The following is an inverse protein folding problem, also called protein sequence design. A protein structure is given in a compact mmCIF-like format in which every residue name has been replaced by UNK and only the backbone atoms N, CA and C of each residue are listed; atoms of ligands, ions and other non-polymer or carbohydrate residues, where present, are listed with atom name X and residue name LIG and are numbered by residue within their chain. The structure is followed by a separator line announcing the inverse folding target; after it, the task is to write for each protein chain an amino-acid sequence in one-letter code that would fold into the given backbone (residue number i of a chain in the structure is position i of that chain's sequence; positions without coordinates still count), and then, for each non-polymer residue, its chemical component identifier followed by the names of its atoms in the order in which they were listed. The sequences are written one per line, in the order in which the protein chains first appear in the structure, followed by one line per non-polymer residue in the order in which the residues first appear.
data_IF_140142895116
#
_entry.id   IF_140142895116
#
_cell.length_a   1.000
_cell.length_b   1.000
_cell.length_c   1.000
_cell.angle_alpha   90.00
_cell.angle_beta   90.00
_cell.angle_gamma   90.00
#
_symmetry.space_group_name_H-M   'P 1'
#
loop_
_entity.id
_entity.type
_entity.pdbx_description
1 polymer ?
#
# COMPACT_ATOMS: atom_id res chain seq x y z
N UNK A 1 28.17 -47.85 -47.02
CA UNK A 1 27.61 -46.82 -45.67
C UNK A 1 26.13 -46.88 -45.36
N UNK A 2 25.72 -47.65 -44.52
CA UNK A 2 24.99 -48.70 -44.04
C UNK A 2 23.53 -47.60 -43.64
N UNK A 3 22.70 -48.53 -43.43
CA UNK A 3 21.23 -48.38 -43.06
C UNK A 3 21.21 -47.88 -41.75
N UNK A 4 22.66 -48.89 -40.56
CA UNK A 4 22.84 -48.47 -39.43
C UNK A 4 22.96 -47.03 -39.15
N UNK A 5 23.70 -46.45 -39.92
CA UNK A 5 23.56 -45.23 -39.92
C UNK A 5 22.22 -43.90 -39.55
N UNK A 6 21.39 -44.15 -40.25
CA UNK A 6 19.90 -43.75 -40.48
C UNK A 6 19.00 -44.23 -39.20
N UNK A 7 19.34 -45.30 -38.95
CA UNK A 7 18.71 -45.15 -37.05
C UNK A 7 19.21 -45.09 -36.49
N UNK A 8 20.42 -44.61 -36.44
CA UNK A 8 21.03 -44.20 -35.35
C UNK A 8 20.92 -42.67 -34.86
N UNK A 9 21.07 -41.70 -36.17
CA UNK A 9 20.46 -40.46 -36.22
C UNK A 9 18.92 -39.99 -36.21
N UNK A 10 17.97 -41.30 -36.45
CA UNK A 10 16.85 -41.13 -36.30
C UNK A 10 16.71 -41.67 -34.78
N UNK A 11 17.37 -42.16 -33.99
CA UNK A 11 16.92 -42.38 -32.33
C UNK A 11 17.60 -41.40 -31.92
N UNK A 12 18.46 -40.27 -32.44
CA UNK A 12 18.53 -39.34 -31.43
C UNK A 12 18.24 -38.21 -32.11
N UNK A 13 17.22 -37.76 -32.84
CA UNK A 13 16.40 -36.51 -32.97
C UNK A 13 15.25 -37.04 -32.48
N UNK A 14 14.48 -38.83 -32.21
CA UNK A 14 13.58 -38.80 -31.07
C UNK A 14 13.45 -38.56 -29.78
N UNK A 15 14.87 -38.94 -29.37
CA UNK A 15 15.25 -38.69 -27.80
C UNK A 15 15.44 -37.74 -27.08
N UNK A 16 15.68 -36.32 -27.79
CA UNK A 16 16.10 -35.14 -27.74
C UNK A 16 14.62 -34.20 -27.08
N UNK A 17 13.53 -34.36 -28.39
CA UNK A 17 12.63 -33.74 -28.50
C UNK A 17 11.55 -34.18 -27.66
N UNK A 18 11.16 -35.73 -27.34
CA UNK A 18 10.22 -36.34 -26.64
C UNK A 18 10.31 -35.51 -25.51
N UNK A 19 11.41 -36.17 -24.93
CA UNK A 19 12.09 -35.43 -23.01
C UNK A 19 11.27 -34.13 -22.95
N UNK A 20 11.74 -33.02 -23.73
CA UNK A 20 11.63 -31.37 -23.62
C UNK A 20 10.42 -31.34 -23.60
N UNK A 21 9.55 -32.00 -24.65
CA UNK A 21 7.95 -31.83 -24.64
C UNK A 21 7.25 -32.51 -23.61
N UNK A 22 7.84 -33.61 -22.76
CA UNK A 22 6.95 -34.13 -21.73
C UNK A 22 7.76 -32.88 -20.44
N UNK A 23 8.60 -32.51 -20.34
CA UNK A 23 9.34 -31.61 -19.10
C UNK A 23 7.96 -30.65 -18.94
N UNK A 24 7.58 -30.14 -20.40
CA UNK A 24 7.74 -28.80 -20.65
C UNK A 24 5.60 -29.08 -20.40
N UNK A 25 5.74 -30.02 -20.43
CA UNK A 25 4.05 -30.97 -20.43
C UNK A 25 3.80 -31.06 -19.09
N UNK A 26 5.04 -31.67 -18.51
CA UNK A 26 4.52 -31.77 -16.67
C UNK A 26 4.86 -30.59 -16.10
N UNK A 27 5.81 -29.16 -16.59
CA UNK A 27 5.74 -28.21 -15.80
C UNK A 27 4.51 -27.09 -15.98
N UNK A 28 4.25 -27.46 -16.87
CA UNK A 28 2.80 -27.01 -17.56
C UNK A 28 1.76 -27.13 -16.44
N UNK A 29 1.43 -28.67 -16.56
CA UNK A 29 0.53 -28.75 -15.25
C UNK A 29 0.75 -28.54 -13.86
N UNK A 30 2.13 -28.72 -13.36
CA UNK A 30 2.60 -28.05 -12.25
C UNK A 30 1.76 -26.93 -11.62
N UNK A 31 2.74 -26.28 -13.00
CA UNK A 31 1.83 -24.57 -12.78
C UNK A 31 0.51 -24.61 -12.67
N UNK A 32 0.03 -25.21 -13.20
CA UNK A 32 -2.11 -25.07 -13.62
C UNK A 32 -2.09 -25.25 -12.13
N UNK A 33 -2.00 -26.95 -11.35
CA UNK A 33 -2.52 -27.62 -10.27
C UNK A 33 -1.98 -26.01 -9.41
N UNK A 34 -0.81 -25.50 -9.33
CA UNK A 34 -0.29 -24.80 -8.18
C UNK A 34 -1.52 -23.60 -8.31
N UNK A 35 -1.39 -22.98 -9.24
CA UNK A 35 -1.99 -21.94 -9.47
C UNK A 35 -3.77 -22.05 -9.03
N UNK A 36 -4.43 -23.10 -9.54
CA UNK A 36 -5.84 -23.71 -8.67
C UNK A 36 -5.81 -23.66 -7.15
N UNK A 37 -4.64 -24.69 -6.65
CA UNK A 37 -4.01 -24.43 -4.93
C UNK A 37 -3.80 -23.25 -4.58
N UNK A 38 -3.24 -22.03 -5.27
CA UNK A 38 -2.87 -21.10 -4.99
C UNK A 38 -4.05 -19.84 -4.64
N UNK A 39 -5.10 -20.34 -5.27
CA UNK A 39 -6.47 -19.57 -5.65
C UNK A 39 -7.15 -19.97 -4.41
N UNK A 40 -7.36 -20.94 -4.45
CA UNK A 40 -8.74 -21.95 -3.29
C UNK A 40 -7.84 -21.56 -1.75
N UNK A 41 -6.36 -21.03 -1.89
CA UNK A 41 -5.70 -21.48 -0.40
C UNK A 41 -5.09 -19.80 0.43
N UNK A 42 -4.74 -19.01 -0.84
CA UNK A 42 -4.67 -17.81 -0.45
C UNK A 42 -5.80 -16.95 -1.35
N UNK A 43 -6.16 -15.54 0.12
CA UNK A 43 -6.91 -14.63 -0.22
C UNK A 43 -6.51 -13.97 -0.99
N UNK A 44 -5.51 -13.55 -0.93
CA UNK A 44 -4.60 -12.53 -1.74
C UNK A 44 -3.26 -13.30 -2.31
N UNK A 45 -2.94 -12.55 -3.76
CA UNK A 45 -1.57 -13.22 -4.46
C UNK A 45 -0.80 -12.67 -3.60
N UNK A 46 0.15 -13.23 -3.89
CA UNK A 46 1.72 -12.68 -3.23
C UNK A 46 2.70 -13.26 -4.41
N UNK A 47 3.42 -12.16 -4.46
CA UNK A 47 4.62 -12.35 -5.52
C UNK A 47 6.03 -12.45 -4.79
N UNK A 48 6.99 -13.03 -5.43
CA UNK A 48 8.50 -12.92 -4.94
C UNK A 48 9.22 -11.64 -5.60
N UNK A 49 9.91 -10.87 -4.60
CA UNK A 49 10.61 -9.56 -4.83
C UNK A 49 12.21 -10.51 -5.23
N UNK A 50 12.31 -10.12 -6.47
CA UNK A 50 13.94 -10.24 -6.74
C UNK A 50 14.99 -9.14 -6.27
N UNK A 51 15.15 -8.84 -5.30
CA UNK A 51 15.92 -7.63 -5.07
C UNK A 51 17.50 -7.76 -5.71
N UNK A 52 17.73 -8.92 -5.23
CA UNK A 52 19.60 -8.90 -5.92
C UNK A 52 19.28 -8.53 -7.53
N UNK A 53 18.66 -9.56 -7.91
CA UNK A 53 18.16 -9.41 -9.23
C UNK A 53 18.06 -7.94 -9.70
N UNK A 54 16.87 -7.55 -9.44
CA UNK A 54 16.40 -6.04 -9.87
C UNK A 54 17.75 -5.02 -9.69
N UNK A 55 18.62 -4.95 -7.99
CA UNK A 55 19.75 -4.41 -8.00
C UNK A 55 20.68 -4.71 -8.88
N UNK A 56 21.22 -5.85 -9.33
CA UNK A 56 22.29 -6.14 -10.41
C UNK A 56 21.79 -5.53 -11.81
N UNK A 57 20.38 -5.68 -12.24
CA UNK A 57 20.40 -5.02 -13.54
C UNK A 57 20.41 -3.74 -13.44
N UNK A 58 20.18 -3.14 -12.89
CA UNK A 58 20.45 -1.40 -12.02
C UNK A 58 21.46 -0.63 -12.52
N UNK A 59 23.14 -1.73 -11.54
CA UNK A 59 23.97 -1.53 -11.38
C UNK A 59 24.48 -1.62 -12.94
N UNK A 60 24.14 -3.07 -13.98
CA UNK A 60 24.00 -3.24 -15.39
C UNK A 60 24.09 -2.35 -16.02
N UNK A 61 22.92 -1.71 -15.55
CA UNK A 61 22.60 -0.34 -16.96
C UNK A 61 23.50 1.23 -16.77
N UNK A 62 23.95 0.94 -15.28
CA UNK A 62 24.38 2.47 -14.89
C UNK A 62 26.01 2.09 -15.35
N UNK A 63 26.54 0.98 -15.73
CA UNK A 63 27.81 0.54 -16.15
C UNK A 63 27.92 1.13 -17.39
N UNK A 64 27.06 0.33 -17.82
CA UNK A 64 26.81 0.27 -19.78
C UNK A 64 26.52 2.09 -19.85
N UNK A 65 25.84 2.55 -19.12
CA UNK A 65 25.88 4.18 -18.74
C UNK A 65 26.87 5.19 -19.01
N UNK A 66 27.67 4.42 -18.22
CA UNK A 66 29.21 5.22 -17.70
C UNK A 66 30.23 5.13 -18.83
N UNK A 67 30.17 3.73 -19.42
CA UNK A 67 31.16 3.32 -20.97
C UNK A 67 30.43 4.18 -21.84
N UNK A 68 29.63 4.67 -22.24
CA UNK A 68 28.70 5.49 -23.21
C UNK A 68 29.07 7.05 -23.10
N UNK A 69 28.64 7.21 -21.66
CA UNK A 69 29.61 8.52 -21.08
C UNK A 69 31.24 8.96 -21.58
N UNK A 70 32.06 7.63 -20.67
CA UNK A 70 33.43 7.79 -21.14
C UNK A 70 33.57 7.79 -23.32
N UNK A 71 32.91 7.60 -23.59
CA UNK A 71 33.45 7.05 -25.14
C UNK A 71 32.68 8.69 -25.31
N UNK A 72 31.93 9.24 -25.35
CA UNK A 72 31.14 10.71 -25.54
C UNK A 72 32.26 11.60 -25.48
N UNK A 73 32.97 12.10 -23.73
CA UNK A 73 33.76 12.87 -23.37
C UNK A 73 35.12 13.08 -24.25
N UNK A 74 35.76 11.61 -24.92
CA UNK A 74 36.84 11.49 -25.78
C UNK A 74 36.85 12.99 -26.57
N UNK A 75 37.99 13.48 -26.78
CA UNK A 75 38.05 15.18 -27.44
C UNK A 75 37.85 14.86 -29.02
N UNK A 76 37.62 13.59 -29.85
CA UNK A 76 37.45 13.46 -30.91
C UNK A 76 36.37 12.62 -31.63
N UNK A 77 35.62 12.08 -30.69
CA UNK A 77 34.36 11.40 -30.72
C UNK A 77 33.34 12.40 -31.60
N UNK A 78 33.31 11.75 -32.65
CA UNK A 78 31.70 12.40 -33.33
C UNK A 78 30.85 10.93 -33.34
N UNK A 79 29.72 11.26 -32.65
CA UNK A 79 28.12 10.69 -32.67
C UNK A 79 27.42 10.34 -33.60
N UNK A 80 27.33 9.05 -33.99
CA UNK A 80 26.82 8.43 -34.85
C UNK A 80 24.99 8.67 -34.31
N UNK A 81 24.22 8.64 -35.33
CA UNK A 81 22.61 8.44 -34.93
C UNK A 81 22.30 7.64 -34.57
N UNK A 82 22.62 6.40 -34.83
CA UNK A 82 22.50 4.75 -34.04
C UNK A 82 23.02 4.58 -32.80
N UNK A 83 23.86 5.97 -32.11
CA UNK A 83 24.43 5.43 -31.19
C UNK A 83 23.86 6.54 -30.35
N UNK A 84 23.11 7.42 -30.80
CA UNK A 84 22.10 8.09 -30.00
C UNK A 84 20.89 7.86 -29.75
N UNK A 85 20.45 6.78 -30.59
CA UNK A 85 18.93 5.84 -29.99
C UNK A 85 19.66 4.85 -29.37
N UNK A 86 20.65 4.20 -29.25
CA UNK A 86 21.05 3.07 -27.90
C UNK A 86 21.17 3.50 -26.96
N UNK A 87 21.57 5.16 -26.90
CA UNK A 87 21.96 5.73 -25.87
C UNK A 87 20.01 6.31 -25.28
N UNK A 88 19.38 6.80 -26.08
CA UNK A 88 17.62 6.72 -25.86
C UNK A 88 17.38 5.63 -24.94
N UNK A 89 17.93 4.28 -25.77
CA UNK A 89 17.12 3.26 -25.33
C UNK A 89 17.46 2.65 -24.21
N UNK A 90 18.75 2.46 -23.60
CA UNK A 90 19.42 2.75 -22.22
C UNK A 90 19.39 3.38 -21.07
N UNK A 91 19.11 4.57 -21.53
CA UNK A 91 18.26 5.85 -20.88
C UNK A 91 16.85 5.07 -20.36
N UNK A 92 16.40 4.92 -21.29
CA UNK A 92 14.84 4.91 -20.96
C UNK A 92 14.89 3.04 -19.84
N UNK A 93 15.77 2.49 -20.27
CA UNK A 93 15.81 0.95 -19.49
C UNK A 93 15.77 0.91 -18.40
N UNK A 94 16.99 2.31 -18.22
CA UNK A 94 17.21 2.70 -16.38
C UNK A 94 16.12 2.96 -15.76
N UNK A 95 15.98 4.03 -16.48
CA UNK A 95 14.54 4.82 -16.10
C UNK A 95 13.51 3.89 -15.60
N UNK A 96 13.04 2.85 -15.90
CA UNK A 96 12.25 2.00 -16.04
C UNK A 96 12.97 1.21 -15.10
N UNK A 97 13.94 0.40 -15.09
CA UNK A 97 14.34 -0.23 -13.90
C UNK A 97 14.22 0.61 -12.77
N UNK A 98 14.44 1.73 -12.35
CA UNK A 98 14.70 2.04 -11.22
C UNK A 98 13.24 2.53 -10.76
N UNK A 99 11.79 3.05 -11.66
CA UNK A 99 10.65 2.71 -11.44
C UNK A 99 10.57 1.94 -10.78
N UNK A 100 10.86 0.72 -11.55
CA UNK A 100 10.02 -0.80 -11.06
C UNK A 100 10.35 -1.32 -10.08
N UNK A 101 11.77 -0.73 -9.68
CA UNK A 101 12.22 -1.13 -8.36
C UNK A 101 11.71 -0.18 -7.41
N UNK A 102 11.49 0.66 -7.47
CA UNK A 102 10.95 1.83 -6.33
C UNK A 102 9.27 1.22 -6.13
N UNK A 103 8.86 0.68 -7.26
CA UNK A 103 7.22 0.59 -7.24
C UNK A 103 7.10 -0.89 -6.90
N UNK A 104 7.91 -1.88 -6.74
CA UNK A 104 8.06 -2.94 -6.33
C UNK A 104 8.42 -3.10 -4.69
N UNK A 105 9.16 -1.77 -4.67
CA UNK A 105 10.02 -1.69 -2.97
C UNK A 105 8.86 -1.41 -1.96
N UNK A 106 7.92 -0.26 -2.56
CA UNK A 106 6.45 0.34 -1.70
C UNK A 106 5.68 -0.72 -1.29
N UNK A 107 6.14 -1.80 -2.32
CA UNK A 107 4.76 -2.92 -1.64
C UNK A 107 5.07 -3.33 0.03
N UNK A 108 4.03 -3.94 0.63
CA UNK A 108 4.08 -4.57 1.86
C UNK A 108 4.54 -5.82 1.74
N UNK A 109 5.73 -5.97 2.38
CA UNK A 109 6.59 -7.28 2.92
C UNK A 109 5.55 -8.42 3.70
N UNK A 110 5.68 -9.45 3.40
CA UNK A 110 5.20 -10.57 4.21
C UNK A 110 5.92 -11.09 5.52
N UNK A 111 4.72 -11.26 6.46
CA UNK A 111 5.09 -11.74 7.75
C UNK A 111 6.07 -13.03 7.58
N UNK A 112 6.80 -12.86 8.15
CA UNK A 112 7.99 -14.19 8.23
C UNK A 112 7.48 -15.59 8.44
N UNK A 113 6.49 -15.70 8.90
CA UNK A 113 5.96 -16.96 8.71
C UNK A 113 4.58 -17.76 7.81
N UNK A 114 4.09 -16.04 7.21
CA UNK A 114 3.36 -16.63 5.65
C UNK A 114 4.31 -16.36 4.79
N UNK A 115 5.78 -15.80 4.45
CA UNK A 115 6.46 -16.03 4.06
C UNK A 115 7.07 -17.79 3.69
N UNK A 116 7.26 -18.05 4.79
CA UNK A 116 7.72 -19.77 5.13
C UNK A 116 6.94 -20.76 4.32
N UNK A 117 5.60 -20.50 4.51
CA UNK A 117 4.02 -21.33 4.33
C UNK A 117 4.17 -21.10 2.83
N UNK A 118 4.54 -20.10 2.12
CA UNK A 118 4.70 -19.93 0.63
C UNK A 118 5.72 -20.79 0.24
N UNK A 119 7.00 -20.16 0.93
CA UNK A 119 7.96 -21.08 0.29
C UNK A 119 7.68 -22.57 0.16
N UNK A 120 6.88 -22.80 1.49
CA UNK A 120 7.36 -24.30 1.65
C UNK A 120 6.04 -24.80 0.16
N UNK A 121 4.99 -24.36 0.04
CA UNK A 121 4.92 -24.77 -0.99
C UNK A 121 5.04 -24.46 -2.54
N UNK A 122 5.66 -23.03 -2.75
CA UNK A 122 6.67 -23.61 -4.07
C UNK A 122 7.60 -24.84 -4.32
N UNK A 123 8.31 -24.96 -2.94
CA UNK A 123 9.40 -26.10 -3.28
C UNK A 123 8.11 -27.61 -3.81
N UNK A 124 7.14 -27.74 -2.85
CA UNK A 124 6.19 -29.22 -2.84
C UNK A 124 5.91 -29.26 -4.68
N UNK A 125 5.70 -28.31 -5.55
CA UNK A 125 5.62 -27.66 -6.57
C UNK A 125 6.74 -27.44 -7.76
N UNK A 126 7.74 -26.82 -7.20
CA UNK A 126 8.94 -26.52 -8.40
C UNK A 126 9.84 -26.80 -8.07
N UNK A 127 10.29 -27.66 -6.70
CA UNK A 127 11.11 -28.03 -6.31
C UNK A 127 12.05 -28.86 -7.45
N UNK A 128 12.89 -28.19 -8.18
CA UNK A 128 13.94 -29.11 -9.10
C UNK A 128 15.41 -29.28 -8.55
N UNK A 129 15.24 -31.03 -8.58
CA UNK A 129 16.64 -31.07 -7.52
C UNK A 129 17.87 -31.16 -8.08
N UNK A 130 18.10 -29.90 -8.82
CA UNK A 130 18.98 -29.87 -9.57
C UNK A 130 19.81 -28.73 -9.05
N UNK A 131 20.91 -29.17 -8.25
CA UNK A 131 22.19 -28.99 -7.90
C UNK A 131 22.66 -27.81 -7.70
N UNK A 132 21.76 -26.65 -6.57
CA UNK A 132 22.62 -25.42 -6.53
C UNK A 132 22.30 -25.22 -5.06
N UNK A 133 23.38 -25.05 -4.26
CA UNK A 133 23.72 -24.93 -2.80
C UNK A 133 22.59 -23.81 -1.97
N UNK A 134 22.27 -22.80 -2.89
CA UNK A 134 20.88 -21.70 -2.89
C UNK A 134 19.88 -22.16 -3.19
N UNK A 135 18.87 -21.52 -1.99
CA UNK A 135 17.66 -21.56 -2.08
C UNK A 135 17.17 -20.38 -3.23
N UNK A 136 16.59 -21.40 -4.30
CA UNK A 136 16.20 -20.18 -5.23
C UNK A 136 14.43 -19.05 -5.01
N UNK A 137 14.30 -19.35 -4.12
CA UNK A 137 12.87 -19.44 -3.28
C UNK A 137 13.23 -18.27 -2.55
N UNK A 138 14.42 -18.37 -1.89
CA UNK A 138 14.56 -17.72 -0.65
C UNK A 138 15.07 -16.12 -1.01
N UNK A 139 13.96 -15.58 -1.06
CA UNK A 139 13.62 -14.04 -1.57
C UNK A 139 12.38 -13.15 -0.94
N UNK A 140 12.50 -12.19 -0.65
CA UNK A 140 10.93 -11.28 0.38
C UNK A 140 9.99 -11.48 -0.77
N UNK A 141 8.85 -11.46 0.13
CA UNK A 141 7.42 -11.92 -0.16
C UNK A 141 6.77 -10.62 0.05
N UNK A 142 6.17 -10.57 -1.24
CA UNK A 142 4.89 -9.25 -1.19
C UNK A 142 3.53 -9.11 -1.81
N UNK A 143 2.61 -8.38 -1.15
CA UNK A 143 1.19 -8.45 -1.14
C UNK A 143 1.15 -7.86 -2.83
N UNK A 144 0.22 -7.93 -3.64
CA UNK A 144 0.27 -7.50 -4.90
C UNK A 144 -0.51 -5.49 -5.02
N UNK A 145 -1.27 -5.66 -4.03
CA UNK A 145 -2.79 -4.40 -3.84
C UNK A 145 -1.66 -3.94 -2.21
N UNK A 146 -1.41 -2.38 -3.12
CA UNK A 146 -1.31 -1.67 -2.03
C UNK A 146 -2.19 -1.44 -1.05
N UNK A 147 -2.08 -1.03 -0.20
CA UNK A 147 -2.52 -0.97 1.26
C UNK A 147 -3.84 0.61 1.29
N UNK A 148 -3.70 0.92 -0.43
CA UNK A 148 -4.50 2.15 -0.52
C UNK A 148 -5.96 1.76 -0.61
N UNK A 149 -6.28 0.61 -0.73
CA UNK A 149 -7.88 0.17 -1.22
C UNK A 149 -7.91 -0.61 0.78
N UNK A 150 -8.91 0.43 1.27
CA UNK A 150 -9.54 -0.28 2.71
C UNK A 150 -8.12 -0.89 3.86
N UNK A 151 -6.93 -0.14 4.11
CA UNK A 151 -6.91 0.11 5.51
C UNK A 151 -7.31 2.22 5.19
N UNK A 152 -8.92 2.33 5.51
CA UNK A 152 -8.76 3.75 6.31
C UNK A 152 -8.11 3.38 7.24
N UNK A 153 -7.04 4.37 7.46
CA UNK A 153 -6.18 4.29 8.91
C UNK A 153 -6.89 4.23 9.99
N UNK A 154 -6.72 3.59 10.77
CA UNK A 154 -7.41 3.27 11.85
C UNK A 154 -7.19 4.37 12.75
N UNK A 155 -7.84 5.54 12.61
CA UNK A 155 -7.82 6.76 13.50
C UNK A 155 -8.16 6.43 14.89
N UNK A 156 -7.20 6.83 15.90
CA UNK A 156 -7.73 6.36 17.11
C UNK A 156 -9.04 5.97 18.23
N UNK A 157 -9.52 6.74 17.54
CA UNK A 157 -11.79 6.62 17.94
C UNK A 157 -11.91 5.60 17.01
N UNK A 158 -11.65 5.23 16.07
CA UNK A 158 -12.12 3.62 15.46
C UNK A 158 -11.26 2.79 16.15
N UNK A 159 -9.99 2.50 16.84
CA UNK A 159 -9.65 1.79 16.97
C UNK A 159 -10.12 1.16 18.55
N UNK A 160 -10.27 2.05 19.23
CA UNK A 160 -11.05 2.09 20.56
C UNK A 160 -12.20 1.89 20.57
N UNK A 161 -13.13 2.16 19.15
CA UNK A 161 -14.66 1.54 18.87
C UNK A 161 -14.51 0.10 18.67
N UNK A 162 -13.49 0.00 18.08
CA UNK A 162 -13.45 -1.46 17.50
C UNK A 162 -12.61 -2.54 19.01
N UNK A 163 -11.93 -1.80 19.95
CA UNK A 163 -11.88 -2.62 21.60
C UNK A 163 -12.64 -2.35 22.20
N UNK A 164 -13.66 -1.28 22.59
CA UNK A 164 -15.04 -1.89 23.50
C UNK A 164 -16.27 -2.36 22.84
N UNK A 165 -16.55 -1.73 21.33
CA UNK A 165 -17.86 -3.10 20.55
C UNK A 165 -17.26 -4.29 20.63
N UNK A 166 -18.55 -5.40 20.90
CA UNK A 166 -18.74 -6.21 20.52
C UNK A 166 -18.62 -7.18 19.08
N UNK A 167 -17.75 -8.36 19.38
CA UNK A 167 -17.35 -8.74 18.01
C UNK A 167 -18.36 -9.08 16.92
N UNK A 168 -19.60 -9.32 17.14
CA UNK A 168 -20.62 -9.05 16.26
C UNK A 168 -21.29 -7.52 15.35
N UNK A 169 -20.27 -6.42 15.25
CA UNK A 169 -20.85 -5.31 14.94
C UNK A 169 -19.69 -5.17 14.27
N UNK A 170 -18.28 -5.23 14.79
CA UNK A 170 -17.02 -4.77 14.47
C UNK A 170 -17.07 -5.71 12.69
N UNK A 171 -17.29 -7.28 12.19
CA UNK A 171 -17.43 -7.73 11.68
C UNK A 171 -18.17 -7.35 10.32
N UNK A 172 -18.33 -7.22 9.24
CA UNK A 172 -18.68 -6.88 7.94
C UNK A 172 -19.51 -7.88 7.37
N UNK A 173 -20.20 -8.37 6.96
CA UNK A 173 -21.17 -9.47 6.57
C UNK A 173 -20.44 -9.78 5.54
N UNK A 174 -19.61 -9.39 4.37
CA UNK A 174 -18.90 -10.35 3.17
C UNK A 174 -17.49 -10.83 4.18
N UNK A 175 -17.46 -10.11 5.23
CA UNK A 175 -15.81 -10.43 6.04
C UNK A 175 -16.34 -11.86 6.71
N UNK A 176 -17.62 -11.51 7.63
CA UNK A 176 -18.10 -12.77 8.15
C UNK A 176 -18.20 -14.43 7.78
N UNK A 177 -18.70 -14.00 6.02
CA UNK A 177 -18.89 -15.11 5.11
C UNK A 177 -17.13 -15.71 4.43
N UNK A 178 -16.23 -15.09 4.46
CA UNK A 178 -14.83 -15.41 4.44
C UNK A 178 -14.18 -15.81 5.34
N UNK A 179 -14.23 -15.68 6.73
CA UNK A 179 -13.44 -15.94 7.76
C UNK A 179 -14.09 -16.29 8.88
N UNK A 180 -15.17 -17.33 8.37
CA UNK A 180 -15.75 -18.02 9.40
C UNK A 180 -15.25 -18.24 11.27
N UNK A 181 -14.00 -18.81 10.25
CA UNK A 181 -12.80 -19.73 11.39
C UNK A 181 -12.11 -18.28 12.52
N UNK A 182 -11.54 -17.32 11.69
CA UNK A 182 -11.48 -16.35 12.53
C UNK A 182 -12.27 -15.70 13.55
N UNK A 183 -13.74 -15.50 12.77
CA UNK A 183 -15.09 -14.90 13.91
C UNK A 183 -15.50 -15.65 14.99
N UNK A 184 -14.79 -17.31 15.06
CA UNK A 184 -15.11 -18.31 15.68
C UNK A 184 -14.00 -18.39 17.10
N UNK A 185 -12.75 -17.96 16.70
CA UNK A 185 -11.45 -17.35 17.29
C UNK A 185 -11.13 -16.25 17.89
N UNK A 186 -12.11 -14.72 17.87
CA UNK A 186 -12.58 -13.51 18.54
C UNK A 186 -11.06 -12.93 17.88
N UNK A 187 -10.65 -13.44 16.65
CA UNK A 187 -9.49 -12.39 16.13
C UNK A 187 -10.36 -10.83 15.83
N UNK A 188 -9.30 -9.65 15.93
CA UNK A 188 -9.37 -8.74 15.48
C UNK A 188 -9.78 -8.23 14.27
N UNK A 189 -11.05 -7.60 13.87
CA UNK A 189 -10.99 -7.87 12.21
C UNK A 189 -9.92 -6.60 11.84
N UNK A 190 -8.98 -7.22 10.35
CA UNK A 190 -8.31 -6.30 9.80
C UNK A 190 -9.52 -4.95 8.63
N UNK A 191 -10.71 -5.29 9.14
CA UNK A 191 -11.23 -4.11 8.19
C UNK A 191 -12.00 -3.47 8.63
N UNK A 192 -12.62 -2.43 9.19
CA UNK A 192 -13.62 -1.18 9.52
C UNK A 192 -14.96 -1.96 9.69
N UNK A 193 -15.94 -2.41 9.95
CA UNK A 193 -17.36 -2.81 9.82
C UNK A 193 -18.05 -1.18 9.58
N UNK A 194 -18.78 -1.22 8.35
CA UNK A 194 -19.43 -0.25 7.62
C UNK A 194 -20.11 0.45 9.00
N UNK A 195 -20.27 -0.03 9.97
CA UNK A 195 -21.53 0.54 10.93
C UNK A 195 -20.16 1.44 11.84
N UNK A 196 -19.45 0.91 12.08
CA UNK A 196 -18.60 1.30 12.81
C UNK A 196 -17.30 2.72 12.36
N UNK A 197 -17.42 2.68 10.92
CA UNK A 197 -17.38 3.74 10.14
C UNK A 197 -18.09 5.16 10.26
N UNK A 198 -19.42 4.47 9.73
CA UNK A 198 -20.66 5.36 10.11
C UNK A 198 -20.64 5.95 11.77
N UNK A 199 -20.79 4.97 12.95
CA UNK A 199 -20.89 5.77 14.32
C UNK A 199 -19.65 5.97 14.71
N UNK A 200 -18.09 5.84 13.71
CA UNK A 200 -16.69 7.43 14.32
C UNK A 200 -17.05 8.58 13.60
N UNK A 201 -17.79 8.56 12.04
CA UNK A 201 -18.55 9.73 11.02
C UNK A 201 -19.46 10.30 12.07
N UNK A 202 -20.37 10.16 12.79
CA UNK A 202 -21.67 10.80 13.54
C UNK A 202 -20.86 11.06 15.16
N UNK A 203 -20.45 10.68 15.86
CA UNK A 203 -19.28 11.27 16.66
C UNK A 203 -18.69 12.37 16.38
N UNK A 204 -17.69 12.34 15.41
CA UNK A 204 -17.03 13.49 14.91
C UNK A 204 -18.00 14.12 14.50
N UNK A 205 -18.89 13.99 13.69
CA UNK A 205 -19.87 15.24 12.90
C UNK A 205 -20.69 15.79 14.32
N UNK A 206 -21.15 14.96 15.35
CA UNK A 206 -21.82 15.11 16.70
C UNK A 206 -20.96 16.20 16.92
N UNK A 207 -19.85 15.53 17.72
CA UNK A 207 -18.83 16.54 18.72
C UNK A 207 -18.52 17.69 18.01
N UNK A 208 -18.30 17.75 16.44
CA UNK A 208 -17.84 19.20 15.93
C UNK A 208 -18.78 20.31 16.01
N UNK A 209 -19.80 19.37 15.39
CA UNK A 209 -21.48 20.41 15.53
C UNK A 209 -21.57 21.22 16.90
N UNK A 210 -21.65 20.13 17.70
CA UNK A 210 -21.90 20.46 19.31
C UNK A 210 -20.69 21.69 19.63
N UNK A 211 -19.23 21.74 19.30
CA UNK A 211 -18.46 22.44 19.51
C UNK A 211 -18.85 23.87 18.53
N UNK A 212 -19.36 24.12 17.66
CA UNK A 212 -19.49 25.18 17.22
C UNK A 212 -20.74 25.84 17.73
N UNK A 213 -22.02 25.32 17.73
CA UNK A 213 -23.32 25.90 18.59
C UNK A 213 -23.27 26.16 19.86
N UNK A 214 -22.26 25.47 20.72
CA UNK A 214 -22.83 25.74 22.18
C UNK A 214 -21.98 27.26 22.02
N UNK A 215 -21.36 27.30 21.89
CA UNK A 215 -20.53 28.45 21.84
C UNK A 215 -21.66 29.61 21.24
N UNK A 216 -22.12 29.25 20.57
CA UNK A 216 -23.07 30.56 19.76
C UNK A 216 -23.97 30.82 20.30
N UNK A 217 -24.74 29.74 21.21
CA UNK A 217 -25.89 29.48 21.60
C UNK A 217 -25.97 30.26 23.38
N UNK A 218 -24.29 30.28 23.91
CA UNK A 218 -24.24 30.44 24.94
C UNK A 218 -23.91 32.22 25.28
N UNK A 219 -23.48 32.57 23.59
CA UNK A 219 -23.49 33.87 24.01
C UNK A 219 -24.51 34.85 23.44
N UNK A 220 -25.63 34.19 22.30
CA UNK A 220 -26.43 34.74 22.37
C UNK A 220 -27.73 34.43 23.95
N UNK A 221 -27.71 33.97 24.90
CA UNK A 221 -28.24 33.82 26.14
C UNK A 221 -27.41 34.75 27.14
N UNK A 222 -26.34 35.05 26.89
CA UNK A 222 -25.62 35.83 28.09
C UNK A 222 -25.14 36.98 26.99
N UNK A 223 -25.34 37.92 26.60
CA UNK A 223 -24.22 39.07 26.00
C UNK A 223 -23.66 39.84 27.21
N UNK A 224 -22.23 39.86 27.21
CA UNK A 224 -21.29 39.83 28.38
C UNK A 224 -20.09 39.77 27.27
N UNK A 225 -19.06 40.54 27.22
CA UNK A 225 -17.81 40.69 26.46
C UNK A 225 -16.62 39.57 27.45
N UNK A 226 -16.58 39.90 28.16
CA UNK A 226 -15.86 38.49 29.17
C UNK A 226 -15.99 37.30 28.97
N UNK A 227 -17.50 36.70 29.57
CA UNK A 227 -18.16 35.55 29.23
C UNK A 227 -17.82 35.00 27.77
N UNK A 228 -17.96 35.77 26.53
CA UNK A 228 -17.88 35.34 25.29
C UNK A 228 -16.49 34.76 24.99
N UNK A 229 -15.59 35.88 25.06
CA UNK A 229 -14.85 35.35 25.31
C UNK A 229 -13.84 34.09 25.57
N UNK A 230 -13.88 34.22 27.14
CA UNK A 230 -13.74 32.99 27.56
C UNK A 230 -14.25 31.21 27.04
N UNK A 231 -15.55 31.56 26.84
CA UNK A 231 -16.38 30.68 26.04
C UNK A 231 -16.05 29.59 24.79
N UNK A 232 -15.24 31.41 24.05
CA UNK A 232 -14.67 30.75 22.73
C UNK A 232 -14.04 30.04 22.81
N UNK A 233 -12.65 30.42 23.57
CA UNK A 233 -11.31 30.16 24.13
C UNK A 233 -11.13 28.59 24.42
N UNK A 234 -11.94 28.43 25.53
CA UNK A 234 -12.71 27.11 26.22
C UNK A 234 -12.83 26.23 25.22
N UNK A 235 -13.51 26.49 24.06
CA UNK A 235 -14.29 25.45 23.23
C UNK A 235 -13.36 24.92 21.90
N UNK A 236 -12.29 26.32 21.99
CA UNK A 236 -11.64 26.26 20.88
C UNK A 236 -10.45 25.59 21.08
N UNK A 237 -10.41 25.17 22.59
CA UNK A 237 -9.39 24.24 22.87
C UNK A 237 -9.49 22.86 23.03
N UNK A 238 -10.69 22.18 23.38
CA UNK A 238 -11.11 21.78 23.37
C UNK A 238 -11.69 20.91 21.69
N UNK A 239 -11.92 21.68 20.89
CA UNK A 239 -12.14 20.72 19.92
C UNK A 239 -10.49 20.97 19.15
N UNK A 240 -9.38 21.74 18.95
CA UNK A 240 -8.41 21.18 19.12
C UNK A 240 -7.92 19.87 19.61
N UNK A 241 -7.87 19.77 20.89
CA UNK A 241 -7.96 18.66 21.60
C UNK A 241 -8.14 17.41 20.47
N UNK A 242 -9.75 17.42 20.52
CA UNK A 242 -10.44 16.34 19.99
C UNK A 242 -10.07 15.76 18.49
N UNK A 243 -9.44 17.26 17.71
CA UNK A 243 -8.89 16.70 16.38
C UNK A 243 -7.48 16.20 16.60
N UNK A 244 -6.59 16.78 17.02
CA UNK A 244 -5.10 16.51 17.68
C UNK A 244 -5.23 14.87 18.30
N UNK A 245 -6.07 14.01 18.73
CA UNK A 245 -6.27 12.89 19.44
C UNK A 245 -7.41 11.92 18.81
N UNK A 246 -8.57 12.69 18.12
CA UNK A 246 -9.21 11.47 17.88
C UNK A 246 -8.70 11.69 15.94
N UNK A 247 -8.40 12.02 15.28
CA UNK A 247 -8.11 12.34 13.61
C UNK A 247 -7.16 11.88 13.27
N UNK A 248 -6.25 11.37 12.88
CA UNK A 248 -4.77 11.21 12.33
C UNK A 248 -5.11 11.99 10.70
N UNK A 249 -5.33 13.55 10.90
CA UNK A 249 -5.08 14.35 10.23
C UNK A 249 -3.66 14.82 9.77
N UNK A 250 -3.73 15.18 8.67
CA UNK A 250 -2.13 15.51 8.05
C UNK A 250 -2.01 16.95 8.88
N UNK A 251 -0.85 17.48 9.24
CA UNK A 251 -0.71 18.77 10.13
C UNK A 251 -1.21 19.96 9.21
N UNK A 252 -0.89 20.19 7.86
CA UNK A 252 -1.77 20.96 7.42
C UNK A 252 -3.19 20.78 7.28
N UNK A 253 -4.06 20.57 6.99
CA UNK A 253 -5.38 20.24 7.35
C UNK A 253 -5.95 20.58 8.50
N UNK A 254 -5.41 20.04 9.75
CA UNK A 254 -5.85 20.50 10.74
C UNK A 254 -5.15 21.85 11.04
N UNK A 255 -4.49 22.51 10.75
CA UNK A 255 -4.06 24.00 10.79
C UNK A 255 -5.28 24.54 9.87
N UNK A 256 -5.76 24.41 8.49
CA UNK A 256 -6.44 24.81 8.06
C UNK A 256 -7.80 24.39 8.51
N UNK A 257 -8.22 23.79 9.20
CA UNK A 257 -9.29 23.33 10.26
C UNK A 257 -9.79 24.69 10.67
N UNK A 258 -8.53 24.27 11.60
CA UNK A 258 -8.35 25.69 13.09
C UNK A 258 -8.74 27.05 12.64
N UNK A 259 -7.47 27.21 11.36
CA UNK A 259 -7.61 28.76 10.69
C UNK A 259 -9.06 29.19 10.41
N UNK A 260 -9.93 27.99 9.58
CA UNK A 260 -11.34 28.59 9.26
C UNK A 260 -11.93 28.84 10.40
N UNK A 261 -12.33 27.91 11.16
CA UNK A 261 -12.75 28.23 12.73
C UNK A 261 -12.39 29.21 13.40
N UNK A 262 -11.22 29.64 13.74
CA UNK A 262 -11.04 30.98 13.98
C UNK A 262 -10.91 32.24 12.99
N UNK A 263 -11.54 32.05 12.08
CA UNK A 263 -12.02 32.79 11.18
C UNK A 263 -13.36 33.29 11.29
N UNK A 264 -14.19 32.18 11.33
CA UNK A 264 -15.86 32.43 11.34
C UNK A 264 -16.26 32.63 12.87
N UNK A 265 -15.26 32.68 14.03
CA UNK A 265 -15.24 33.24 15.25
C UNK A 265 -15.11 34.38 15.43
N UNK A 266 -14.11 35.34 14.73
CA UNK A 266 -13.47 36.48 14.51
C UNK A 266 -14.73 37.27 14.09
N UNK A 267 -14.53 37.11 12.58
CA UNK A 267 -16.16 37.75 12.31
C UNK A 267 -16.98 37.46 12.92
N UNK A 268 -17.56 36.86 13.72
CA UNK A 268 -18.84 36.82 14.79
C UNK A 268 -18.45 37.55 16.23
N UNK A 269 -17.61 37.22 16.78
CA UNK A 269 -16.83 38.43 17.49
C UNK A 269 -17.35 39.71 17.44
N UNK A 270 -16.53 40.20 15.77
CA UNK A 270 -15.87 41.39 15.44
C UNK A 270 -17.15 42.38 15.21
N UNK A 271 -18.41 41.48 14.44
CA UNK A 271 -19.65 42.32 14.32
C UNK A 271 -20.69 42.18 15.53
N UNK A 272 -20.41 41.58 16.60
CA UNK A 272 -20.94 41.56 18.04
C UNK A 272 -20.52 43.16 18.40
N UNK A 273 -19.35 43.42 18.49
CA UNK A 273 -18.55 44.58 19.45
C UNK A 273 -18.43 45.76 18.56
N UNK A 274 -18.99 46.16 17.00
CA UNK A 274 -19.26 46.99 16.44
C UNK A 274 -20.58 47.70 16.75
N UNK A 275 -21.46 46.81 16.99
CA UNK A 275 -23.15 47.30 17.29
C UNK A 275 -23.40 48.62 18.72
N UNK A 276 -21.85 48.39 19.66
CA UNK A 276 -22.32 49.45 20.85
C UNK A 276 -21.35 50.73 20.86
N UNK A 277 -20.22 50.87 20.26
CA UNK A 277 -19.81 52.17 20.00
C UNK A 277 -20.07 53.16 19.12
N UNK A 278 -21.64 53.72 19.18
CA UNK A 278 -22.10 54.06 18.41
C UNK A 278 -23.67 55.25 19.23
N UNK A 279 -23.14 55.40 20.81
CA UNK A 279 -24.08 56.78 21.23
C UNK A 279 -22.78 56.91 22.62
N UNK A 280 -21.97 58.50 22.31
CA UNK A 280 -21.55 59.68 22.99
C UNK A 280 -20.96 60.52 22.25
#
# INVERSE_FOLDING_TARGET
MSQQEQATTLKTMSNGQGGEKLWTLGFARKLVDYTFESVDIEEDFHFLRFEFLQRLNIVKLENELTQIKSRLYQPNYITTAKELDDLRTRLHEYTAAIRDYQYLQDKKPLSRIEAQNRKFRLHRYFYSAAEIDIDPWESHYSYFQDEHTRSVTVDPLRRRLIEYLPVRFTFSRQEREKRLREYEQGELPREVSGFVDTLARFIIAIAGGACLIVPMVIMTLSPSEVKSLVTVSVAMIMFSLILSFGIRVSNIETLVSTATYAAVLVVFVGTNSSGDGGSL
#
